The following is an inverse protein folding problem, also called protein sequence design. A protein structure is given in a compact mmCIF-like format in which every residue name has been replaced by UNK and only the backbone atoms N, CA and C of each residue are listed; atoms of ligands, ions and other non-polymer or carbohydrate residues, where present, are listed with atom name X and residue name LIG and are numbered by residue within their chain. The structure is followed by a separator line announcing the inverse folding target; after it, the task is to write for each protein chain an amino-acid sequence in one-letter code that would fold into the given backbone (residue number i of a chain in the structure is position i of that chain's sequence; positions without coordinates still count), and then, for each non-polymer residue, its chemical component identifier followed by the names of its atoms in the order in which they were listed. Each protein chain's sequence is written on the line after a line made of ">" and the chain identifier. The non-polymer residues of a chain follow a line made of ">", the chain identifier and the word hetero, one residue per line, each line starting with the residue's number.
data_IF_666521739672
#
_entry.id   IF_666521739672
#
_cell.length_a   1.000
_cell.length_b   1.000
_cell.length_c   1.000
_cell.angle_alpha   90.00
_cell.angle_beta   90.00
_cell.angle_gamma   90.00
#
_symmetry.space_group_name_H-M   'P 1'
#
loop_
_entity.id
_entity.type
_entity.pdbx_description
1 polymer ?
#
# COMPACT_ATOMS: atom_id res chain seq x y z
N UNK A 1 19.35 20.16 -4.89
CA UNK A 1 19.75 19.23 -4.17
C UNK A 1 18.75 18.11 -5.43
N UNK A 2 19.03 16.69 -5.62
CA UNK A 2 18.64 15.78 -6.08
C UNK A 2 18.16 14.77 -5.95
N UNK A 3 16.43 14.49 -5.79
CA UNK A 3 16.75 13.24 -4.80
C UNK A 3 15.62 12.48 -5.37
N UNK A 4 15.80 11.24 -5.42
CA UNK A 4 15.50 10.16 -5.85
C UNK A 4 13.84 9.75 -4.83
N UNK A 5 12.69 9.56 -5.39
CA UNK A 5 11.53 9.14 -4.20
C UNK A 5 11.06 7.72 -5.18
N UNK A 6 11.27 6.70 -4.40
CA UNK A 6 10.63 5.59 -4.79
C UNK A 6 9.23 5.86 -4.44
N UNK A 7 8.16 5.29 -5.01
CA UNK A 7 6.68 6.03 -4.57
C UNK A 7 5.58 5.10 -5.18
N UNK A 8 4.53 5.29 -4.94
CA UNK A 8 3.13 4.80 -5.61
C UNK A 8 2.23 5.06 -4.00
N UNK A 9 2.43 5.72 -3.30
CA UNK A 9 1.78 6.09 -2.28
C UNK A 9 0.79 7.25 -2.43
N UNK A 10 -0.01 7.65 -1.35
CA UNK A 10 -0.74 9.04 -1.64
C UNK A 10 0.69 9.88 -0.60
N UNK A 11 1.09 9.60 0.29
CA UNK A 11 1.85 10.00 0.94
C UNK A 11 3.41 9.99 0.16
N UNK A 12 3.88 9.20 -0.57
CA UNK A 12 4.97 9.71 -1.20
C UNK A 12 4.92 10.77 -2.81
N UNK A 13 3.71 10.97 -3.17
CA UNK A 13 3.14 11.54 -4.00
C UNK A 13 3.06 13.03 -3.12
N UNK A 14 2.54 13.42 -2.10
CA UNK A 14 2.65 14.39 -1.45
C UNK A 14 3.81 15.07 -1.09
N UNK A 15 4.99 13.89 -0.70
CA UNK A 15 6.35 13.92 -0.47
C UNK A 15 7.05 14.97 -1.63
N UNK A 16 6.86 14.32 -2.25
CA UNK A 16 7.07 14.38 -3.94
C UNK A 16 7.60 15.84 -4.22
N UNK A 17 5.96 16.34 -4.31
CA UNK A 17 4.97 17.93 -4.59
C UNK A 17 6.09 18.84 -3.43
N UNK A 18 5.97 18.76 -2.66
CA UNK A 18 6.97 19.61 -1.14
C UNK A 18 8.27 19.20 -1.62
N UNK A 19 8.93 18.58 -1.83
CA UNK A 19 10.23 18.46 -2.68
C UNK A 19 10.30 19.44 -3.59
N UNK A 20 9.51 19.59 -4.30
CA UNK A 20 10.19 19.87 -6.04
C UNK A 20 9.61 20.98 -5.08
N UNK A 21 8.82 21.92 -4.29
CA UNK A 21 8.31 23.08 -3.54
C UNK A 21 9.93 23.97 -2.99
N UNK A 22 10.08 22.93 -2.48
CA UNK A 22 11.34 23.25 -1.75
C UNK A 22 12.71 23.72 -2.74
N UNK A 23 12.35 23.59 -3.89
CA UNK A 23 13.62 23.74 -5.13
C UNK A 23 14.42 22.65 -5.08
N UNK A 24 14.33 21.17 -4.94
CA UNK A 24 14.83 20.07 -5.33
C UNK A 24 14.43 19.58 -7.01
N UNK A 25 15.33 19.00 -7.28
CA UNK A 25 15.19 18.35 -8.49
C UNK A 25 14.70 17.22 -7.87
N UNK A 26 13.16 16.25 -8.74
CA UNK A 26 12.90 15.21 -7.94
C UNK A 26 12.56 13.98 -9.16
N UNK A 27 13.13 12.64 -8.78
CA UNK A 27 13.08 11.78 -9.53
C UNK A 27 12.36 10.79 -8.60
N UNK A 28 10.79 10.72 -9.30
CA UNK A 28 9.46 9.76 -8.96
C UNK A 28 9.60 8.64 -9.57
N UNK A 29 9.62 7.52 -8.67
CA UNK A 29 9.44 6.05 -9.41
C UNK A 29 8.43 5.56 -8.82
N UNK A 30 7.66 5.03 -9.69
CA UNK A 30 6.13 4.25 -9.62
C UNK A 30 6.24 2.78 -10.22
N UNK A 31 6.00 1.57 -9.56
CA UNK A 31 6.05 0.80 -10.21
C UNK A 31 5.04 0.33 -11.41
N UNK A 32 4.10 1.17 -11.57
CA UNK A 32 2.80 0.92 -12.35
C UNK A 32 2.70 2.50 -13.36
N UNK A 33 1.98 2.05 -14.92
CA UNK A 33 1.48 3.31 -15.28
C UNK A 33 0.59 3.82 -14.58
N UNK A 34 -0.36 3.27 -13.99
CA UNK A 34 -1.21 4.26 -13.06
C UNK A 34 -0.94 4.84 -12.20
N UNK A 35 0.26 4.24 -11.31
CA UNK A 35 0.66 5.14 -10.48
C UNK A 35 1.49 6.51 -10.89
N UNK A 36 1.87 6.24 -12.29
CA UNK A 36 2.49 7.59 -12.83
C UNK A 36 1.12 8.90 -13.12
N UNK A 37 0.31 8.53 -13.86
CA UNK A 37 -1.12 8.71 -13.90
C UNK A 37 -1.52 9.64 -12.57
N UNK A 38 -1.41 9.22 -11.44
CA UNK A 38 -1.70 9.32 -10.32
C UNK A 38 -0.54 10.60 -9.76
N UNK A 39 0.68 10.37 -9.78
CA UNK A 39 1.67 11.04 -9.60
C UNK A 39 1.73 12.62 -9.98
N UNK A 40 0.60 12.67 -11.38
CA UNK A 40 0.69 13.40 -12.59
C UNK A 40 2.01 14.27 -12.88
N UNK A 41 1.70 15.34 -13.48
CA UNK A 41 3.03 16.28 -13.78
C UNK A 41 3.05 17.64 -12.58
N UNK A 42 4.55 18.01 -12.94
CA UNK A 42 4.98 18.98 -12.09
C UNK A 42 6.05 19.66 -12.26
N UNK A 43 6.08 20.89 -12.44
CA UNK A 43 7.52 21.14 -12.37
C UNK A 43 8.73 20.95 -11.36
N UNK A 44 9.84 20.46 -11.83
CA UNK A 44 10.75 19.78 -10.66
C UNK A 44 10.74 18.40 -10.52
N UNK A 45 9.59 18.19 -11.22
CA UNK A 45 9.15 16.63 -10.95
C UNK A 45 9.39 15.94 -12.04
N UNK A 46 10.59 14.29 -12.03
CA UNK A 46 10.32 13.55 -13.52
C UNK A 46 9.82 12.44 -13.21
N UNK A 47 9.09 12.00 -13.68
CA UNK A 47 8.40 10.54 -13.35
C UNK A 47 8.73 9.54 -13.92
N UNK A 48 9.61 8.61 -13.34
CA UNK A 48 9.62 7.15 -13.77
C UNK A 48 8.84 5.98 -13.71
N UNK A 49 8.34 5.48 -14.72
CA UNK A 49 7.39 4.53 -14.68
C UNK A 49 7.42 2.63 -15.08
N UNK A 50 7.74 1.96 -13.89
CA UNK A 50 7.78 0.60 -14.01
C UNK A 50 8.90 0.17 -13.05
N UNK A 51 8.41 -1.05 -13.13
CA UNK A 51 9.35 -1.82 -11.83
C UNK A 51 11.04 -1.73 -12.54
N UNK A 52 11.52 -1.54 -11.48
CA UNK A 52 13.13 -1.57 -11.52
C UNK A 52 14.04 -2.68 -10.87
N UNK A 53 14.97 -3.31 -11.50
CA UNK A 53 15.36 -4.53 -10.99
C UNK A 53 16.45 -3.46 -10.13
N UNK A 54 17.25 -4.01 -8.66
CA UNK A 54 18.12 -3.73 -8.16
C UNK A 54 19.44 -2.63 -8.72
N UNK A 55 19.88 -3.10 -9.46
CA UNK A 55 21.07 -2.87 -10.70
C UNK A 55 20.44 -1.01 -11.16
N UNK A 56 19.42 -1.25 -11.81
CA UNK A 56 18.95 -0.11 -12.13
C UNK A 56 18.18 0.77 -11.46
N UNK A 57 17.87 0.66 -10.10
CA UNK A 57 17.68 1.06 -9.30
C UNK A 57 19.28 2.33 -8.80
N UNK A 58 19.95 1.40 -8.44
CA UNK A 58 21.12 1.70 -7.66
C UNK A 58 22.18 2.91 -9.03
N UNK A 59 22.00 2.50 -10.33
CA UNK A 59 21.94 3.31 -11.56
C UNK A 59 21.35 4.69 -11.49
N UNK A 60 19.95 4.64 -10.66
CA UNK A 60 19.35 6.24 -10.69
C UNK A 60 19.60 6.64 -9.49
N UNK A 61 19.89 6.10 -8.86
CA UNK A 61 20.45 6.59 -7.15
C UNK A 61 21.90 7.49 -8.18
N UNK A 62 22.67 7.13 -8.43
CA UNK A 62 24.01 7.38 -8.99
C UNK A 62 24.00 9.06 -9.33
N UNK A 63 24.76 9.68 -8.35
CA UNK A 63 24.63 11.57 -8.12
C UNK A 63 23.48 12.27 -7.26
N UNK A 64 22.82 11.12 -7.48
CA UNK A 64 21.36 11.77 -5.97
C UNK A 64 22.07 11.82 -5.07
N UNK A 65 21.88 13.22 -4.39
CA UNK A 65 22.11 13.73 -3.05
C UNK A 65 21.39 12.88 -1.54
N UNK A 66 19.65 12.47 -2.05
CA UNK A 66 19.26 11.89 -1.46
C UNK A 66 18.27 10.94 -1.94
N UNK A 67 18.19 9.22 -1.26
CA UNK A 67 17.00 8.67 -1.80
C UNK A 67 15.76 8.24 -0.58
N UNK A 68 14.59 8.69 -1.07
CA UNK A 68 13.67 8.21 -0.57
C UNK A 68 12.53 7.17 -0.41
N UNK A 69 12.23 6.32 0.48
CA UNK A 69 11.45 5.22 0.18
C UNK A 69 10.21 5.18 1.05
N UNK A 70 9.20 5.95 0.16
CA UNK A 70 7.83 6.03 -0.07
C UNK A 70 6.78 4.76 -0.45
N UNK A 71 7.33 3.58 -0.39
CA UNK A 71 6.47 2.43 -0.80
C UNK A 71 5.60 2.20 -0.26
N UNK A 72 4.62 1.36 -0.27
CA UNK A 72 3.50 0.89 0.29
C UNK A 72 4.58 -0.16 1.84
N UNK A 73 3.72 -0.01 3.07
CA UNK A 73 4.30 -0.88 3.84
C UNK A 73 4.54 -2.17 3.96
N UNK A 74 3.44 -2.63 2.80
CA UNK A 74 3.53 -4.48 2.64
C UNK A 74 4.66 -4.78 1.41
N UNK A 75 5.06 -3.19 0.93
CA UNK A 75 6.04 -3.55 0.28
C UNK A 75 7.91 -3.95 0.47
N UNK A 76 7.49 -5.02 0.89
CA UNK A 76 8.91 -5.01 2.14
C UNK A 76 10.25 -5.51 0.95
N UNK A 77 9.77 -6.06 -0.22
CA UNK A 77 11.22 -6.64 -1.56
C UNK A 77 11.42 -5.16 -1.77
N UNK A 78 10.35 -4.64 -2.26
CA UNK A 78 10.56 -3.07 -2.63
C UNK A 78 11.71 -2.24 -2.17
N UNK A 79 11.48 -2.28 -0.25
CA UNK A 79 12.30 -1.67 0.33
C UNK A 79 13.34 -1.69 1.02
N UNK A 80 13.15 -3.48 0.78
CA UNK A 80 14.68 -4.33 0.91
C UNK A 80 16.04 -3.96 -0.07
N UNK A 81 15.37 -4.13 -1.79
CA UNK A 81 15.71 -3.84 -2.85
C UNK A 81 16.23 -2.31 -2.85
N UNK A 82 15.80 -1.00 -2.45
CA UNK A 82 15.96 -0.04 -2.45
C UNK A 82 16.56 0.43 -1.84
N UNK A 83 16.78 -0.24 -0.50
CA UNK A 83 18.06 -0.17 0.57
C UNK A 83 19.40 -0.46 -0.04
N UNK A 84 19.23 -1.82 -0.35
CA UNK A 84 20.21 -2.19 -0.87
C UNK A 84 21.24 -1.15 -1.87
N UNK A 85 20.37 -0.89 -2.73
CA UNK A 85 21.03 0.20 -3.74
C UNK A 85 20.91 1.38 -3.29
N UNK A 86 20.82 1.94 -2.74
CA UNK A 86 21.23 3.24 -1.65
C UNK A 86 22.25 3.39 -1.15
N UNK A 87 22.81 2.23 -0.56
CA UNK A 87 24.28 1.53 -0.36
C UNK A 87 25.32 1.10 -1.34
N UNK A 88 24.60 1.08 -2.08
CA UNK A 88 25.21 0.28 -3.54
C UNK A 88 25.92 1.80 -3.63
N UNK A 89 24.95 2.85 -4.56
CA UNK A 89 25.25 4.32 -5.06
C UNK A 89 26.09 5.23 -3.66
N UNK A 90 25.94 4.57 -2.44
CA UNK A 90 26.59 5.95 -1.77
C UNK A 90 25.69 7.05 -1.31
N UNK A 91 24.36 6.71 -1.37
CA UNK A 91 23.39 7.56 -1.36
C UNK A 91 22.59 7.51 -0.08
N UNK A 92 22.48 8.90 0.77
CA UNK A 92 21.84 8.21 1.96
C UNK A 92 20.25 8.26 1.86
N UNK A 93 19.70 7.04 2.74
CA UNK A 93 18.82 6.58 2.80
C UNK A 93 17.76 7.03 3.72
N UNK A 94 16.62 7.28 3.47
CA UNK A 94 15.10 7.69 4.36
C UNK A 94 14.05 6.67 3.80
N UNK A 95 13.49 6.23 5.14
CA UNK A 95 11.75 5.49 5.09
C UNK A 95 10.80 6.68 5.13
N UNK A 96 10.71 7.09 4.24
CA UNK A 96 8.69 7.57 4.73
C UNK A 96 8.02 6.74 5.73
N UNK A 97 7.70 7.42 7.16
CA UNK A 97 6.84 6.22 7.69
C UNK A 97 5.50 6.88 7.78
N UNK A 98 4.34 5.92 7.37
CA UNK A 98 2.82 5.90 7.15
C UNK A 98 2.29 6.04 8.49
N UNK A 99 1.73 7.37 9.10
CA UNK A 99 0.90 7.44 10.01
C UNK A 99 0.27 5.53 10.45
N UNK A 100 0.37 5.51 11.70
CA UNK A 100 -0.64 4.30 11.88
C UNK A 100 -1.97 4.54 12.50
N UNK A 101 -3.00 3.88 11.87
CA UNK A 101 -4.20 4.41 12.26
C UNK A 101 -4.10 2.93 13.77
N UNK A 102 -5.42 3.84 14.83
CA UNK A 102 -5.55 3.75 15.56
C UNK A 102 -6.15 2.24 15.58
N UNK A 103 -6.58 1.21 16.32
CA UNK A 103 -7.21 -0.12 16.13
C UNK A 103 -8.33 -0.14 16.87
N UNK A 104 -9.69 -0.91 16.04
CA UNK A 104 -10.70 -0.59 16.33
C UNK A 104 -10.93 -1.06 17.89
N UNK A 105 -11.27 -1.34 19.38
CA UNK A 105 -11.91 -1.96 19.98
C UNK A 105 -12.66 -3.63 19.29
N UNK A 106 -12.23 -4.89 19.89
CA UNK A 106 -13.13 -6.16 19.33
C UNK A 106 -12.16 -6.50 17.89
N UNK A 107 -11.85 -6.02 17.33
CA UNK A 107 -11.16 -6.89 16.09
C UNK A 107 -10.14 -7.92 15.87
N UNK A 108 -10.65 -8.66 15.51
CA UNK A 108 -9.26 -9.74 15.40
C UNK A 108 -7.88 -8.63 14.62
N UNK A 109 -6.75 -8.87 15.41
CA UNK A 109 -5.69 -8.87 14.52
C UNK A 109 -4.96 -9.42 14.37
N UNK A 110 -3.86 -9.80 13.02
CA UNK A 110 -3.05 -11.14 12.84
C UNK A 110 -1.51 -10.26 12.40
N UNK A 111 -0.64 -10.86 12.34
CA UNK A 111 0.35 -10.69 12.05
C UNK A 111 1.03 -11.14 10.39
N UNK A 112 0.08 -12.23 9.85
CA UNK A 112 0.23 -12.64 8.59
C UNK A 112 -1.38 -13.32 7.79
N UNK A 113 -1.65 -13.01 6.81
CA UNK A 113 -2.97 -13.50 6.51
C UNK A 113 -2.74 -15.01 6.40
N UNK A 114 -1.76 -16.07 6.65
CA UNK A 114 -1.81 -17.12 7.11
C UNK A 114 -2.51 -17.69 8.45
N UNK A 115 -2.60 -16.53 9.45
CA UNK A 115 -2.50 -16.64 10.43
C UNK A 115 -4.59 -16.37 10.65
N UNK A 116 -4.63 -15.17 9.81
CA UNK A 116 -6.02 -14.99 9.43
C UNK A 116 -6.58 -15.85 8.96
N UNK A 117 -6.37 -16.42 8.13
CA UNK A 117 -6.82 -17.83 7.17
C UNK A 117 -7.20 -19.09 7.98
N UNK A 118 -6.18 -19.03 8.78
CA UNK A 118 -6.59 -20.15 10.37
C UNK A 118 -7.72 -19.92 10.79
N UNK A 119 -7.66 -18.97 11.86
CA UNK A 119 -8.63 -17.96 12.32
C UNK A 119 -9.77 -17.97 11.54
N UNK A 120 -10.29 -18.10 10.43
CA UNK A 120 -11.67 -17.91 9.80
C UNK A 120 -11.88 -19.69 9.19
N UNK A 121 -10.55 -20.66 9.24
CA UNK A 121 -11.28 -21.69 8.76
C UNK A 121 -11.79 -21.87 10.36
N UNK A 122 -11.79 -21.95 11.19
CA UNK A 122 -13.11 -22.31 12.58
C UNK A 122 -14.07 -21.43 12.38
N UNK A 123 -14.33 -21.05 11.43
CA UNK A 123 -15.67 -20.17 11.78
C UNK A 123 -16.67 -20.05 10.47
N UNK A 124 -18.01 -19.62 10.59
CA UNK A 124 -18.57 -19.43 9.50
C UNK A 124 -19.46 -18.00 9.65
N UNK A 125 -19.68 -18.16 7.78
CA UNK A 125 -20.67 -17.20 7.36
C UNK A 125 -18.93 -16.54 5.97
N UNK A 126 -19.76 -14.99 5.24
CA UNK A 126 -19.17 -14.91 4.12
C UNK A 126 -18.19 -14.07 4.47
N UNK A 127 -16.75 -13.60 3.97
CA UNK A 127 -15.94 -13.13 4.07
C UNK A 127 -15.30 -12.19 2.89
N UNK A 128 -15.53 -11.11 3.23
CA UNK A 128 -14.85 -9.93 2.46
C UNK A 128 -13.51 -10.06 2.16
N UNK A 129 -12.80 -9.89 1.20
CA UNK A 129 -11.19 -9.70 1.46
C UNK A 129 -10.93 -8.76 0.69
N UNK A 130 -10.40 -7.80 1.51
CA UNK A 130 -10.12 -6.22 0.84
C UNK A 130 -8.58 -6.24 0.97
N UNK A 131 -8.21 -7.27 1.12
CA UNK A 131 -6.40 -7.60 0.84
C UNK A 131 -5.62 -7.10 -0.73
N UNK A 132 -6.33 -7.25 -1.77
CA UNK A 132 -5.92 -7.27 -3.00
C UNK A 132 -5.57 -8.91 -3.40
N UNK A 133 -5.34 -9.04 -4.27
CA UNK A 133 -5.05 -10.11 -5.24
C UNK A 133 -3.85 -11.33 -4.56
N UNK A 134 -2.64 -10.37 -4.24
CA UNK A 134 -1.82 -11.05 -3.92
C UNK A 134 -1.65 -11.86 -2.70
N UNK A 135 -2.74 -11.97 -1.72
CA UNK A 135 -2.99 -12.48 -0.45
C UNK A 135 -3.79 -13.58 -0.84
N UNK A 136 -4.67 -13.05 -1.77
CA UNK A 136 -5.61 -14.45 -2.35
C UNK A 136 -5.24 -16.07 -2.20
N UNK A 137 -4.34 -16.32 -2.47
CA UNK A 137 -3.91 -17.87 -2.70
C UNK A 137 -3.50 -18.28 -0.57
N UNK A 138 -3.42 -17.56 -0.26
CA UNK A 138 -3.06 -18.02 1.24
C UNK A 138 -4.98 -18.31 1.89
N UNK A 139 -5.68 -17.45 1.26
CA UNK A 139 -7.19 -18.31 1.56
C UNK A 139 -7.91 -19.02 1.15
N UNK A 140 -7.14 -19.45 0.10
CA UNK A 140 -7.26 -20.83 -1.29
C UNK A 140 -7.84 -22.27 -0.28
N UNK A 141 -7.31 -22.36 0.80
CA UNK A 141 -7.67 -23.35 1.42
C UNK A 141 -9.06 -22.99 2.13
N UNK A 142 -10.10 -22.21 2.30
CA UNK A 142 -10.94 -21.73 2.80
C UNK A 142 -12.13 -22.30 1.93
N UNK A 143 -14.00 -22.07 2.31
CA UNK A 143 -14.21 -22.72 1.37
C UNK A 143 -15.21 -21.51 0.43
N UNK A 144 -14.37 -21.80 -1.05
CA UNK A 144 -14.40 -20.88 -1.84
C UNK A 144 -15.80 -20.16 -2.35
N UNK A 145 -17.01 -20.43 -1.99
CA UNK A 145 -18.28 -20.41 -1.83
C UNK A 145 -18.27 -19.04 -0.99
N UNK A 146 -17.86 -19.24 -0.36
CA UNK A 146 -17.79 -17.97 1.39
C UNK A 146 -17.09 -16.85 0.91
N UNK A 147 -15.72 -17.02 0.46
CA UNK A 147 -14.80 -16.20 -0.20
C UNK A 147 -15.97 -14.84 -1.45
N UNK A 148 -15.37 -13.50 -0.81
CA UNK A 148 -15.78 -12.27 -1.41
C UNK A 148 -14.45 -11.27 -1.74
N UNK A 149 -13.58 -12.04 -2.66
CA UNK A 149 -12.25 -11.16 -2.79
C UNK A 149 -12.43 -9.73 -3.89
N UNK A 150 -12.03 -8.56 -3.06
CA UNK A 150 -11.87 -7.28 -3.75
C UNK A 150 -10.48 -7.28 -4.22
N UNK A 151 -10.88 -7.64 -5.46
CA UNK A 151 -9.20 -7.31 -6.49
C UNK A 151 -9.60 -5.58 -7.66
N UNK A 152 -8.12 -5.56 -8.31
CA UNK A 152 -8.29 -4.52 -8.74
C UNK A 152 -9.00 -5.49 -9.64
N UNK A 153 -9.74 -4.37 -10.89
CA UNK A 153 -10.15 -4.75 -12.20
C UNK A 153 -9.34 -5.31 -13.90
N UNK A 154 -8.87 -6.02 -12.96
CA UNK A 154 -7.22 -6.21 -13.98
C UNK A 154 -7.18 -7.75 -14.19
N UNK A 155 -6.58 -7.96 -15.55
CA UNK A 155 -6.72 -9.90 -15.83
C UNK A 155 -6.00 -10.68 -14.67
N UNK A 156 -4.62 -10.09 -14.04
CA UNK A 156 -4.10 -10.75 -13.15
C UNK A 156 -4.85 -10.67 -11.56
N UNK A 157 -5.62 -9.93 -11.18
CA UNK A 157 -6.84 -9.96 -10.29
C UNK A 157 -7.92 -11.16 -10.65
N UNK A 158 -8.91 -10.98 -11.83
CA UNK A 158 -9.23 -11.71 -11.96
C UNK A 158 -9.03 -13.29 -11.91
N UNK A 159 -7.79 -13.76 -12.83
CA UNK A 159 -6.76 -14.82 -12.52
C UNK A 159 -6.53 -15.31 -11.10
N UNK A 160 -6.35 -14.57 -10.25
CA UNK A 160 -6.17 -15.02 -9.02
C UNK A 160 -6.90 -15.74 -7.98
N UNK A 161 -8.55 -15.16 -8.79
CA UNK A 161 -9.17 -15.50 -8.09
C UNK A 161 -10.28 -16.70 -8.60
N UNK A 162 -10.15 -16.95 -9.76
CA UNK A 162 -9.96 -18.08 -10.63
C UNK A 162 -9.17 -19.61 -10.20
N UNK A 163 -7.74 -19.14 -10.02
CA UNK A 163 -7.03 -19.82 -9.20
C UNK A 163 -7.35 -20.29 -7.52
N UNK A 164 -8.17 -19.37 -7.16
CA UNK A 164 -8.26 -20.03 -5.74
C UNK A 164 -9.99 -20.53 -5.54
N UNK A 165 -10.45 -20.78 -6.78
CA UNK A 165 -11.84 -21.71 -7.12
C UNK A 165 -12.85 -20.55 -6.67
N UNK A 166 -13.07 -19.36 -6.71
CA UNK A 166 -13.61 -18.62 -6.07
C UNK A 166 -14.61 -18.70 -7.05
N UNK A 167 -16.28 -18.70 -6.73
CA UNK A 167 -17.25 -18.18 -8.09
C UNK A 167 -17.23 -16.74 -8.67
N UNK A 168 -17.56 -17.03 -9.91
CA UNK A 168 -17.33 -15.71 -10.58
C UNK A 168 -18.34 -14.45 -10.21
N UNK A 169 -19.47 -15.04 -9.52
CA UNK A 169 -20.35 -14.08 -8.80
C UNK A 169 -19.91 -13.76 -7.77
N UNK A 170 -18.87 -13.96 -6.65
CA UNK A 170 -18.70 -13.62 -5.78
C UNK A 170 -17.22 -12.51 -5.83
N UNK A 171 -16.73 -12.51 -7.16
CA UNK A 171 -15.69 -11.30 -7.67
C UNK A 171 -15.53 -9.91 -7.56
N UNK A 172 -15.24 -9.27 -6.88
CA UNK A 172 -15.86 -8.33 -6.51
C UNK A 172 -14.55 -6.98 -7.13
N UNK A 173 -14.75 -7.08 -8.72
CA UNK A 173 -13.13 -6.76 -9.37
C UNK A 173 -13.24 -4.98 -9.68
N UNK A 174 -12.76 -3.64 -8.95
CA UNK A 174 -13.41 -2.86 -8.54
C UNK A 174 -11.93 -1.81 -8.01
N UNK A 175 -12.06 -0.80 -8.77
CA UNK A 175 -10.72 0.49 -8.02
C UNK A 175 -11.12 1.34 -7.05
N UNK A 176 -10.67 1.49 -5.99
CA UNK A 176 -10.64 2.12 -4.87
C UNK A 176 -10.41 3.48 -4.93
N UNK A 177 -10.42 4.42 -4.00
CA UNK A 177 -11.20 4.57 -3.31
C UNK A 177 -12.47 4.39 -2.53
N UNK A 178 -12.86 3.13 -1.93
CA UNK A 178 -13.96 3.20 -1.22
C UNK A 178 -15.09 3.53 -0.50
N UNK A 179 -15.67 4.33 -0.46
CA UNK A 179 -16.84 5.20 0.68
C UNK A 179 -16.88 4.31 1.26
N UNK A 180 -17.68 4.91 2.33
CA UNK A 180 -18.32 3.98 3.63
C UNK A 180 -19.93 3.18 3.56
N UNK A 181 -20.58 4.14 2.05
CA UNK A 181 -21.97 3.74 1.46
C UNK A 181 -21.29 2.60 0.89
N UNK A 182 -20.59 2.49 0.28
CA UNK A 182 -20.01 1.11 -0.48
C UNK A 182 -20.08 0.20 0.00
N UNK A 183 -18.77 0.59 1.20
CA UNK A 183 -18.03 -0.78 2.16
C UNK A 183 -19.39 -1.54 2.93
N UNK A 184 -20.27 -0.39 3.22
CA UNK A 184 -21.99 -0.92 4.19
C UNK A 184 -22.47 -1.69 2.91
N UNK A 185 -22.46 -0.99 2.08
CA UNK A 185 -23.92 -1.85 0.81
C UNK A 185 -23.43 -3.32 0.14
N UNK A 186 -21.78 -3.12 0.33
CA UNK A 186 -21.10 -4.60 -0.44
C UNK A 186 -21.32 -5.61 1.02
N UNK A 187 -21.19 -5.38 2.21
CA UNK A 187 -21.13 -5.81 3.38
C UNK A 187 -23.00 -6.38 3.74
N UNK A 188 -23.74 -5.87 3.13
CA UNK A 188 -25.09 -6.27 3.52
C UNK A 188 -25.64 -6.98 1.99
N UNK A 189 -25.16 -6.49 0.67
CA UNK A 189 -25.65 -7.31 -0.23
C UNK A 189 -24.78 -8.52 -0.07
N UNK A 190 -23.72 -9.06 0.19
CA UNK A 190 -23.28 -9.94 0.06
C UNK A 190 -23.15 -11.24 1.78
N UNK A 191 -24.12 -10.43 2.56
CA UNK A 191 -24.37 -10.88 3.81
C UNK A 191 -22.22 -11.28 4.45
N UNK A 192 -21.65 -10.38 4.48
CA UNK A 192 -20.64 -10.59 5.51
C UNK A 192 -20.47 -10.70 6.58
N UNK A 193 -20.15 -11.39 7.04
CA UNK A 193 -19.64 -11.79 8.20
C UNK A 193 -18.30 -11.32 8.45
N UNK A 194 -17.24 -11.57 8.12
CA UNK A 194 -15.76 -11.06 8.16
C UNK A 194 -15.41 -9.89 7.12
N UNK A 195 -14.98 -8.99 7.88
CA UNK A 195 -14.21 -8.12 6.65
C UNK A 195 -12.54 -8.11 6.26
N UNK A 196 -12.05 -8.69 6.20
CA UNK A 196 -10.48 -8.86 6.23
C UNK A 196 -9.76 -7.69 5.56
N UNK A 197 -9.00 -7.19 5.96
CA UNK A 197 -8.34 -5.53 5.60
C UNK A 197 -7.02 -5.36 5.62
N UNK A 198 -6.05 -4.69 5.48
CA UNK A 198 -5.14 -4.64 5.13
C UNK A 198 -4.84 -2.64 6.61
N UNK A 199 -4.42 -2.61 7.47
CA UNK A 199 -4.17 -1.02 8.19
C UNK A 199 -3.29 -0.19 7.04
N UNK A 200 -4.17 0.01 5.83
CA UNK A 200 -3.11 0.81 5.29
C UNK A 200 -3.50 2.16 5.09
N UNK A 201 -3.94 2.51 6.31
CA UNK A 201 -4.03 4.13 6.78
C UNK A 201 -5.19 4.79 6.31
N UNK A 202 -4.84 5.77 6.39
CA UNK A 202 -6.34 6.60 5.74
C UNK A 202 -6.34 6.55 3.93
N UNK A 203 -5.01 7.06 4.02
CA UNK A 203 -5.32 6.70 2.17
C UNK A 203 -5.56 5.19 1.84
N UNK A 204 -5.31 4.06 2.34
CA UNK A 204 -6.01 2.84 2.03
C UNK A 204 -7.74 2.69 2.61
N UNK A 205 -8.20 3.83 2.90
CA UNK A 205 -9.73 3.77 3.51
C UNK A 205 -10.43 3.11 4.58
N UNK A 206 -9.31 2.86 5.06
CA UNK A 206 -8.92 2.05 6.72
C UNK A 206 -10.39 2.38 7.19
N UNK A 207 -10.36 3.98 7.61
CA UNK A 207 -11.38 4.24 8.74
C UNK A 207 -13.18 3.71 7.79
N UNK A 208 -13.18 3.84 6.34
CA UNK A 208 -14.56 3.54 5.95
C UNK A 208 -14.81 2.29 6.39
N UNK A 209 -13.41 1.79 6.09
CA UNK A 209 -13.82 0.39 6.41
C UNK A 209 -14.15 -0.40 7.55
N UNK A 210 -13.59 -0.16 9.07
CA UNK A 210 -13.44 0.00 10.19
C UNK A 210 -15.60 0.59 10.66
N UNK A 211 -15.66 1.71 10.25
CA UNK A 211 -16.80 2.47 10.39
C UNK A 211 -17.77 1.11 9.68
N UNK A 212 -17.78 0.84 8.23
CA UNK A 212 -18.92 -0.08 7.64
C UNK A 212 -18.69 -0.63 8.46
N UNK A 213 -17.79 -1.52 8.96
CA UNK A 213 -17.85 -3.19 9.92
C UNK A 213 -18.40 -2.88 11.13
N UNK A 214 -18.26 -1.95 11.74
CA UNK A 214 -19.33 -1.42 12.95
C UNK A 214 -20.62 -1.37 12.36
N UNK A 215 -21.17 -0.66 11.45
CA UNK A 215 -22.17 -0.11 11.42
C UNK A 215 -23.11 -1.31 10.94
N UNK A 216 -22.16 -2.09 10.21
CA UNK A 216 -23.18 -3.98 9.93
C UNK A 216 -23.13 -4.25 10.86
N UNK A 217 -22.08 -4.80 12.36
CA UNK A 217 -22.03 -5.35 12.46
C UNK A 217 -20.92 -7.00 12.22
N UNK A 218 -20.54 -6.62 11.38
CA UNK A 218 -19.27 -7.31 10.36
C UNK A 218 -17.99 -7.52 11.68
N UNK A 219 -17.15 -9.00 11.70
CA UNK A 219 -16.22 -8.70 12.29
C UNK A 219 -15.27 -8.02 11.65
N UNK A 220 -14.25 -7.07 11.69
CA UNK A 220 -13.06 -6.65 11.28
C UNK A 220 -11.89 -7.45 11.63
N UNK A 221 -11.38 -8.16 10.94
CA UNK A 221 -10.44 -8.72 10.40
C UNK A 221 -9.17 -8.13 10.32
N UNK A 222 -7.77 -7.47 11.10
CA UNK A 222 -6.66 -6.35 10.29
C UNK A 222 -5.57 -7.42 10.51
N UNK A 223 -5.11 -7.55 8.72
CA UNK A 223 -3.41 -7.89 8.83
C UNK A 223 -2.48 -7.33 9.25
N UNK A 224 -1.99 -6.64 10.36
CA UNK A 224 -0.90 -5.76 11.46
C UNK A 224 -0.12 -5.52 10.10
N UNK A 225 0.31 -4.28 10.08
CA UNK A 225 1.75 -3.87 9.14
C UNK A 225 2.81 -4.44 9.52
N UNK A 226 3.62 -4.55 8.70
CA UNK A 226 5.05 -5.37 9.33
C UNK A 226 5.90 -3.72 9.99
N UNK A 227 6.36 -4.43 10.93
CA UNK A 227 7.25 -3.37 11.62
C UNK A 227 7.93 -2.33 11.00
N UNK A 228 7.94 -1.25 11.28
CA UNK A 228 8.87 0.01 10.43
C UNK A 228 9.36 0.39 11.24
N UNK A 229 10.78 1.07 10.59
CA UNK A 229 11.80 1.71 11.71
C UNK A 229 12.12 2.95 10.14
N UNK A 230 12.16 4.12 10.11
CA UNK A 230 11.92 5.32 9.66
C UNK A 230 11.66 6.67 10.28
N UNK A 231 11.15 7.73 9.05
CA UNK A 231 11.05 9.15 9.59
C UNK A 231 9.91 9.39 9.51
N UNK A 232 9.32 10.57 10.05
CA UNK A 232 8.10 11.21 9.80
C UNK A 232 8.35 12.23 8.39
N UNK A 233 7.35 12.58 7.94
CA UNK A 233 7.43 13.39 6.36
C UNK A 233 8.32 15.04 6.97
N UNK A 234 8.08 15.36 8.31
CA UNK A 234 8.60 17.08 8.92
C UNK A 234 9.81 16.54 8.86
N UNK A 235 10.25 15.24 9.60
CA UNK A 235 11.84 15.00 10.05
C UNK A 235 12.56 14.84 8.25
N UNK A 236 12.00 14.31 7.44
CA UNK A 236 13.15 14.12 6.34
C UNK A 236 12.93 15.62 5.57
N UNK A 237 11.79 16.17 5.46
CA UNK A 237 11.43 17.30 5.29
C UNK A 237 12.68 18.40 5.67
N UNK A 238 12.77 18.28 7.38
CA UNK A 238 13.93 19.42 8.11
C UNK A 238 15.35 19.17 7.50
N UNK A 239 15.38 17.99 7.26
CA UNK A 239 16.56 17.27 6.55
C UNK A 239 16.98 17.95 5.58
N UNK A 240 16.03 17.63 4.58
CA UNK A 240 16.21 18.51 2.94
C UNK A 240 16.91 20.07 3.03
N UNK A 241 15.91 20.72 3.66
CA UNK A 241 16.34 22.25 3.79
C UNK A 241 17.49 22.36 4.48
N UNK A 242 18.03 21.68 5.37
CA UNK A 242 19.58 21.76 6.07
C UNK A 242 20.55 21.62 4.53
N UNK A 243 20.40 20.94 4.10
CA UNK A 243 20.98 20.04 2.98
C UNK A 243 20.67 21.12 2.11
N UNK A 244 19.95 21.72 0.95
CA UNK A 244 19.22 22.84 0.25
C UNK A 244 20.16 24.49 0.38
N UNK A 245 19.79 24.69 1.84
CA UNK A 245 20.74 25.97 2.71
C UNK A 245 22.29 25.48 2.58
N UNK A 246 23.21 24.69 2.48
CA UNK A 246 24.59 24.00 2.31
C UNK A 246 24.80 24.50 0.57
N UNK A 247 23.91 24.05 -0.13
CA UNK A 247 24.15 24.36 -1.79
C UNK A 247 24.17 25.68 -2.22
N UNK A 248 24.09 26.64 -1.28
CA UNK A 248 23.43 27.83 -1.78
C UNK A 248 25.22 28.94 -1.08
#
# INVERSE_FOLDING_TARGET
>A
MKAVVFSGTTEGRRFSKKLAELGAAVTVCVATPLGAEEQGEMAGITVHAGRLQPDAMAALLAGADLCVDATHPYAVDATRNIRAAAVQAGVEYHRLLRAQSPLPPGCAVFETAAQAAEYLAGTEGNILLATGAKELAVFAGLEPARLYPRVLPTPEGIAACEAANVPHRNIIAMQGPFSLALNKALITQFQIRYLVTKDGGAAGGFAEKVQAAADTGAQLVVLRRPPETGETETQILAYCREILRWSH
#
